data_IF_748561494186
#
_entry.id   IF_748561494186
#
_cell.length_a   1.000
_cell.length_b   1.000
_cell.length_c   1.000
_cell.angle_alpha   90.00
_cell.angle_beta   90.00
_cell.angle_gamma   90.00
#
_symmetry.space_group_name_H-M   'P 1'
#
loop_
_entity.id
_entity.type
_entity.pdbx_description
1 polymer ?
#
# COMPACT_ATOMS: atom_id res chain seq x y z
N UNK A 1 -4.94 -10.54 8.13
CA UNK A 1 -3.87 -10.67 9.34
C UNK A 1 -3.63 -10.38 10.18
N UNK A 2 -3.24 -11.48 10.94
CA UNK A 2 -2.61 -11.76 12.56
C UNK A 2 -1.02 -11.16 12.71
N UNK A 3 -0.17 -9.91 12.15
CA UNK A 3 0.83 -10.00 12.66
C UNK A 3 1.26 -8.43 12.51
N UNK A 4 1.42 -7.69 13.55
CA UNK A 4 1.54 -6.32 13.85
C UNK A 4 2.96 -5.87 12.80
N UNK A 5 3.90 -6.68 12.95
CA UNK A 5 5.28 -6.56 12.55
C UNK A 5 5.54 -6.86 10.66
N UNK A 6 4.51 -6.88 10.77
CA UNK A 6 4.13 -7.14 8.76
C UNK A 6 4.91 -5.69 8.32
N UNK A 7 6.05 -6.57 7.14
CA UNK A 7 6.45 -5.80 6.14
C UNK A 7 5.65 -4.94 4.97
N UNK A 8 5.35 -4.03 4.75
CA UNK A 8 4.79 -3.33 3.61
C UNK A 8 5.12 -4.62 2.42
N UNK A 9 6.52 -4.40 2.04
CA UNK A 9 6.87 -5.61 1.24
C UNK A 9 5.97 -6.83 0.86
N UNK A 10 5.99 -7.27 1.94
CA UNK A 10 5.27 -9.11 2.04
C UNK A 10 3.28 -8.26 1.96
N UNK A 11 2.92 -7.75 2.19
CA UNK A 11 1.36 -6.73 1.95
C UNK A 11 1.53 -7.03 0.11
N UNK A 12 2.28 -6.45 -0.62
CA UNK A 12 2.22 -5.98 -2.00
C UNK A 12 2.09 -7.28 -2.45
N UNK A 13 2.84 -8.64 -2.27
CA UNK A 13 2.50 -9.57 -2.96
C UNK A 13 1.23 -10.62 -2.65
N UNK A 14 0.76 -9.71 -1.49
CA UNK A 14 -0.90 -10.27 -1.64
C UNK A 14 -2.03 -9.36 -2.31
N UNK A 15 -1.51 -8.23 -3.01
CA UNK A 15 -2.73 -7.55 -3.75
C UNK A 15 -2.96 -8.90 -4.82
N UNK A 16 -3.08 -8.88 -5.40
CA UNK A 16 -3.90 -9.77 -6.74
C UNK A 16 -5.05 -8.64 -7.78
N UNK A 17 -4.39 -9.09 -8.99
CA UNK A 17 -5.30 -8.73 -9.89
C UNK A 17 -5.98 -9.94 -10.51
N UNK A 18 -7.17 -9.51 -10.40
CA UNK A 18 -8.39 -10.83 -11.03
C UNK A 18 -8.86 -10.19 -12.17
N UNK A 19 -7.89 -10.39 -13.72
CA UNK A 19 -8.30 -9.88 -14.50
C UNK A 19 -8.92 -10.57 -15.68
N UNK A 20 -10.63 -9.53 -15.94
CA UNK A 20 -11.30 -9.83 -16.58
C UNK A 20 -11.43 -9.91 -18.11
N UNK A 21 -10.15 -9.30 -18.58
CA UNK A 21 -10.12 -9.11 -19.73
C UNK A 21 -8.26 -8.82 -20.02
N UNK A 22 -7.41 -8.59 -21.10
CA UNK A 22 -6.20 -8.96 -21.20
C UNK A 22 -5.70 -6.76 -21.01
N UNK A 23 -6.81 -5.89 -20.78
CA UNK A 23 -6.72 -4.84 -20.54
C UNK A 23 -7.04 -4.68 -19.47
N UNK A 24 -7.15 -5.66 -18.41
CA UNK A 24 -7.44 -5.30 -16.88
C UNK A 24 -6.10 -5.64 -16.05
N UNK A 25 -5.35 -4.80 -15.96
CA UNK A 25 -3.83 -4.57 -14.87
C UNK A 25 -4.20 -3.80 -13.48
N UNK A 26 -5.44 -3.59 -13.11
CA UNK A 26 -5.62 -2.96 -12.19
C UNK A 26 -6.37 -4.03 -10.98
N UNK A 27 -5.23 -3.28 -9.67
CA UNK A 27 -5.41 -4.16 -8.96
C UNK A 27 -7.13 -3.79 -8.16
N UNK A 28 -8.14 -5.00 -8.23
CA UNK A 28 -9.48 -5.49 -7.46
C UNK A 28 -9.33 -5.03 -5.86
N UNK A 29 -8.33 -5.66 -5.36
CA UNK A 29 -8.14 -5.91 -3.87
C UNK A 29 -6.78 -4.87 -3.53
N UNK A 30 -6.97 -3.84 -3.56
CA UNK A 30 -6.28 -2.52 -2.59
C UNK A 30 -6.06 -2.76 -0.95
N UNK A 31 -7.34 -3.04 -0.71
CA UNK A 31 -7.29 -2.84 0.91
C UNK A 31 -7.13 -4.63 1.31
N UNK A 32 -6.08 -4.28 2.31
CA UNK A 32 -5.42 -5.26 3.34
C UNK A 32 -5.21 -4.89 5.24
N UNK A 33 -6.04 -6.01 5.32
CA UNK A 33 -6.39 -5.77 6.90
C UNK A 33 -5.55 -6.39 7.88
N UNK A 34 -5.02 -5.74 8.52
CA UNK A 34 -4.27 -6.25 9.70
C UNK A 34 -4.67 -6.14 10.68
N UNK A 35 -5.19 -7.34 11.59
CA UNK A 35 -5.38 -7.22 12.85
C UNK A 35 -4.96 -7.82 13.93
N UNK A 36 -3.69 -6.63 14.31
CA UNK A 36 -2.96 -6.62 15.21
C UNK A 36 -3.64 -7.16 16.75
N UNK A 37 -2.77 -6.41 17.56
CA UNK A 37 -3.14 -5.73 18.96
C UNK A 37 -3.85 -4.21 19.43
N UNK A 38 -3.09 -3.77 17.70
CA UNK A 38 -3.32 -2.19 17.21
C UNK A 38 -3.87 -2.33 15.68
N UNK A 39 -5.03 -2.29 15.27
CA UNK A 39 -5.60 -2.24 13.92
C UNK A 39 -5.66 -1.17 13.11
N UNK A 40 -4.65 -2.07 12.00
CA UNK A 40 -4.53 -1.25 10.74
C UNK A 40 -4.89 -1.88 9.64
N UNK A 41 -5.66 0.01 8.40
CA UNK A 41 -5.49 -0.76 7.03
C UNK A 41 -4.48 -0.43 6.01
N UNK A 42 -4.29 -0.79 5.23
CA UNK A 42 -3.58 -0.52 3.89
C UNK A 42 -4.07 -0.26 2.94
N UNK A 43 -4.15 0.54 2.37
CA UNK A 43 -4.42 1.28 0.65
C UNK A 43 -3.85 0.87 -0.09
N UNK A 44 -3.91 0.89 -1.20
CA UNK A 44 -3.43 0.77 -2.60
C UNK A 44 -2.43 2.29 -2.80
N UNK A 45 -3.20 3.51 -1.62
CA UNK A 45 -2.12 4.57 -2.19
C UNK A 45 -1.07 4.77 -0.88
N UNK A 46 -1.29 4.26 0.83
CA UNK A 46 -0.62 3.97 1.10
C UNK A 46 0.77 3.13 0.46
N UNK A 47 0.92 2.21 -0.38
CA UNK A 47 1.55 0.99 -1.14
C UNK A 47 2.35 2.24 -2.32
N UNK A 48 1.77 2.93 -3.13
CA UNK A 48 1.92 4.06 -4.20
C UNK A 48 2.79 4.70 -3.83
N UNK A 49 2.59 5.72 -2.32
CA UNK A 49 3.31 6.60 -1.91
C UNK A 49 4.57 5.99 -0.62
N UNK A 50 4.43 4.43 -1.03
CA UNK A 50 6.25 4.40 -0.71
C UNK A 50 6.93 3.89 -1.76
N UNK A 51 6.50 3.36 -2.51
CA UNK A 51 6.77 3.12 -4.34
C UNK A 51 7.64 4.87 -4.45
N UNK A 52 6.91 5.60 -4.26
CA UNK A 52 7.19 7.07 -4.46
C UNK A 52 7.81 7.59 -4.25
N UNK A 53 8.39 7.57 -2.65
CA UNK A 53 9.07 8.03 -1.29
C UNK A 53 10.57 7.60 -2.28
N UNK A 54 11.07 8.80 -2.57
CA UNK A 54 12.46 8.41 -3.26
C UNK A 54 12.91 9.27 -4.79
N UNK A 55 11.14 9.26 -5.38
CA UNK A 55 11.07 9.61 -6.26
C UNK A 55 10.12 10.86 -6.15
N UNK A 56 9.22 11.44 -5.47
CA UNK A 56 8.86 12.35 -5.43
C UNK A 56 9.59 13.30 -4.57
N UNK A 57 9.70 14.65 -5.51
CA UNK A 57 11.03 15.38 -4.91
C UNK A 57 10.02 16.32 -3.65
N UNK A 58 10.40 15.99 -2.44
CA UNK A 58 9.65 16.88 -1.29
C UNK A 58 10.68 18.19 -1.82
N UNK A 59 9.63 19.19 -1.86
CA UNK A 59 9.77 20.37 -1.43
C UNK A 59 9.90 20.90 0.17
N UNK A 60 11.15 20.89 0.34
CA UNK A 60 12.09 20.66 1.70
C UNK A 60 11.41 22.33 1.88
N UNK A 61 10.55 23.51 1.58
CA UNK A 61 10.34 24.19 1.48
C UNK A 61 8.94 24.31 2.82
N UNK A 62 8.04 23.31 2.92
CA UNK A 62 6.90 23.25 3.58
C UNK A 62 7.81 22.85 4.92
N UNK A 63 7.67 23.44 5.67
CA UNK A 63 7.97 23.66 7.31
C UNK A 63 6.59 22.98 8.27
N UNK A 64 6.75 21.64 8.92
CA UNK A 64 5.41 21.08 9.30
C UNK A 64 5.05 22.62 10.70
N UNK A 65 3.63 22.30 10.05
CA UNK A 65 2.82 22.69 11.17
C UNK A 65 2.27 22.23 12.26
#
# INVERSE_FOLDING_TARGET
MRDPRILLGNVISRLKVLPQSSEDDVIDQDIVLVWGPVKRVITGSDILGRLLRGIAIRDTRVSPK
#
